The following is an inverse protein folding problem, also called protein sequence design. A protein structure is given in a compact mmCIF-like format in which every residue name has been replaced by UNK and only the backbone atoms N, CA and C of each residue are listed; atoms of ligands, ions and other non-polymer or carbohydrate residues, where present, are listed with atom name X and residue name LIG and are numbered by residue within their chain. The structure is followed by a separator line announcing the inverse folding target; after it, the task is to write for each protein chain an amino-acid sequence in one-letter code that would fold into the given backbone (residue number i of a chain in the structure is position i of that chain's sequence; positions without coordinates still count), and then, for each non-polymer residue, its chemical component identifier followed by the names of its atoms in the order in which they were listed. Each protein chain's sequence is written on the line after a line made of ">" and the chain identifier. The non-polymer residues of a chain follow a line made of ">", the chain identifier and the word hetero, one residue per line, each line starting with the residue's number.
data_IF_598927621973
#
_entry.id   IF_598927621973
#
_cell.length_a   1.000
_cell.length_b   1.000
_cell.length_c   1.000
_cell.angle_alpha   90.00
_cell.angle_beta   90.00
_cell.angle_gamma   90.00
#
_symmetry.space_group_name_H-M   'P 1'
#
loop_
_entity.id
_entity.type
_entity.pdbx_description
1 polymer ?
#
# COMPACT_ATOMS: atom_id res chain seq x y z
N UNK A 1 30.16 -11.25 85.76
CA UNK A 1 30.19 -10.41 84.52
C UNK A 1 29.38 -10.85 83.70
N UNK A 2 28.26 -9.59 83.88
CA UNK A 2 27.13 -10.01 83.09
C UNK A 2 26.93 -8.98 82.18
N UNK A 3 27.31 -9.30 81.02
CA UNK A 3 27.16 -8.57 79.94
C UNK A 3 25.44 -7.79 79.21
N UNK A 4 25.51 -6.60 79.35
CA UNK A 4 24.52 -6.27 78.59
C UNK A 4 24.72 -6.04 77.16
N UNK A 5 23.69 -6.24 76.72
CA UNK A 5 23.45 -5.97 75.08
C UNK A 5 22.82 -4.83 74.95
N UNK A 6 23.28 -4.08 74.26
CA UNK A 6 22.64 -3.15 74.10
C UNK A 6 22.07 -3.08 72.42
N UNK A 7 20.87 -3.09 72.28
CA UNK A 7 20.58 -2.95 70.58
C UNK A 7 20.05 -1.81 69.90
N UNK A 8 20.50 -1.35 68.81
CA UNK A 8 20.73 -0.27 67.86
C UNK A 8 19.39 -0.19 67.23
N UNK A 9 19.10 0.57 67.32
CA UNK A 9 17.44 0.86 66.22
C UNK A 9 18.14 1.64 65.24
N UNK A 10 17.92 1.32 63.86
CA UNK A 10 18.66 2.05 62.84
C UNK A 10 16.88 2.15 62.38
N UNK A 11 16.67 3.63 62.07
CA UNK A 11 15.85 4.01 61.67
C UNK A 11 16.11 4.10 60.14
N UNK A 12 15.41 3.74 59.03
CA UNK A 12 15.99 3.91 57.58
C UNK A 12 14.75 4.72 57.74
N UNK A 13 14.71 6.22 57.29
CA UNK A 13 14.13 6.94 56.85
C UNK A 13 14.25 6.55 55.09
N UNK A 14 13.09 6.58 54.69
CA UNK A 14 12.70 6.36 53.11
C UNK A 14 12.61 7.87 52.64
N UNK A 15 13.30 8.67 52.42
CA UNK A 15 13.14 9.38 51.51
C UNK A 15 12.72 8.91 50.22
N UNK A 16 11.27 8.94 49.56
CA UNK A 16 10.64 9.01 48.09
C UNK A 16 10.78 10.28 47.77
N UNK A 17 11.88 10.12 47.00
CA UNK A 17 11.55 11.12 45.39
C UNK A 17 10.43 10.87 44.93
N UNK A 18 8.98 11.36 45.01
CA UNK A 18 8.67 11.49 44.03
C UNK A 18 8.89 13.03 43.67
N UNK A 19 9.75 12.88 42.25
CA UNK A 19 9.74 13.82 41.30
C UNK A 19 8.12 13.96 41.01
N UNK A 20 7.83 15.11 40.86
CA UNK A 20 6.16 15.21 40.46
C UNK A 20 6.43 15.71 38.47
N UNK A 21 6.10 14.52 38.06
CA UNK A 21 6.27 14.53 36.52
C UNK A 21 5.08 15.65 36.34
N UNK A 22 5.11 16.44 35.14
CA UNK A 22 3.74 17.50 35.02
C UNK A 22 3.25 16.69 34.20
N UNK A 23 1.78 16.22 34.10
CA UNK A 23 1.32 15.47 33.12
C UNK A 23 1.15 15.94 32.07
N UNK A 24 1.84 15.04 30.24
CA UNK A 24 2.05 15.56 29.83
C UNK A 24 1.68 14.80 28.53
N UNK A 25 0.69 15.57 27.16
CA UNK A 25 0.33 14.36 26.10
C UNK A 25 1.73 14.26 25.52
N UNK A 26 1.71 12.95 24.56
CA UNK A 26 3.25 11.95 23.94
C UNK A 26 2.29 11.70 22.79
N UNK A 27 2.39 11.97 21.22
CA UNK A 27 2.36 11.88 20.30
C UNK A 27 2.92 10.41 20.03
N UNK A 28 2.34 9.20 19.43
CA UNK A 28 3.23 8.20 18.71
C UNK A 28 2.36 8.08 17.37
N UNK A 29 2.94 7.63 16.33
CA UNK A 29 2.55 7.81 14.94
C UNK A 29 2.99 6.56 14.54
N UNK A 30 1.55 5.00 14.17
CA UNK A 30 2.55 3.71 13.58
C UNK A 30 2.79 3.85 12.29
N UNK A 31 3.22 5.43 11.51
CA UNK A 31 4.16 4.98 10.35
C UNK A 31 4.42 6.50 9.95
N UNK A 32 5.85 6.77 9.86
CA UNK A 32 6.40 8.26 9.15
C UNK A 32 5.76 8.42 7.81
N UNK A 33 5.48 7.21 6.85
CA UNK A 33 5.13 7.60 5.52
C UNK A 33 3.84 6.17 5.49
N UNK A 34 3.02 6.71 4.39
CA UNK A 34 1.75 5.99 3.91
C UNK A 34 2.45 5.45 2.49
N UNK A 35 1.98 4.13 1.75
CA UNK A 35 2.93 4.01 0.57
C UNK A 35 1.55 3.63 0.13
N UNK A 36 0.85 4.17 -1.13
CA UNK A 36 0.05 3.76 -2.00
C UNK A 36 0.48 3.43 -3.24
N UNK A 37 -0.43 2.76 -4.26
CA UNK A 37 -0.33 2.52 -5.78
C UNK A 37 -1.80 2.20 -6.56
N UNK A 38 -1.94 2.81 -7.22
CA UNK A 38 -2.93 2.81 -8.06
C UNK A 38 -2.58 3.40 -9.34
N UNK A 39 -4.10 2.84 -10.56
CA UNK A 39 -3.82 3.25 -11.43
C UNK A 39 -4.70 4.59 -12.18
N UNK A 40 -4.39 5.38 -12.91
CA UNK A 40 -4.94 6.61 -13.15
C UNK A 40 -6.52 6.24 -13.71
N UNK A 41 -7.53 7.36 -13.15
CA UNK A 41 -8.78 7.31 -13.56
C UNK A 41 -9.46 6.03 -13.19
N UNK A 42 -8.94 4.94 -12.33
CA UNK A 42 -9.45 3.46 -11.96
C UNK A 42 -10.40 4.02 -10.90
N UNK A 43 -11.61 3.36 -10.74
CA UNK A 43 -12.33 3.59 -9.58
C UNK A 43 -12.40 3.24 -8.17
N UNK A 44 -10.95 1.83 -8.31
CA UNK A 44 -9.87 1.43 -7.59
C UNK A 44 -9.18 2.24 -6.81
N UNK A 45 -9.63 3.02 -5.32
CA UNK A 45 -9.07 3.82 -4.56
C UNK A 45 -8.24 2.65 -3.27
N UNK A 46 -7.07 3.47 -3.36
CA UNK A 46 -5.99 2.37 -2.42
C UNK A 46 -6.38 3.26 -0.91
N UNK A 47 -6.74 2.76 -0.17
CA UNK A 47 -6.26 3.30 1.01
C UNK A 47 -5.46 2.93 2.20
N UNK A 48 -4.92 3.54 3.43
CA UNK A 48 -4.07 3.33 4.51
C UNK A 48 -4.60 3.85 5.33
N UNK A 49 -4.22 3.44 6.86
CA UNK A 49 -4.61 4.31 8.00
C UNK A 49 -3.35 4.08 8.70
N UNK A 50 -3.46 5.78 9.07
CA UNK A 50 -2.33 6.24 10.19
C UNK A 50 -2.83 5.75 11.73
N UNK A 51 -2.62 5.72 12.57
CA UNK A 51 -2.63 4.97 13.98
C UNK A 51 -2.03 6.42 14.80
N UNK A 52 -2.32 7.08 15.68
CA UNK A 52 -1.87 7.74 16.03
C UNK A 52 -2.22 8.06 17.28
N UNK A 53 -1.32 6.92 18.63
CA UNK A 53 -1.50 7.06 20.04
C UNK A 53 -1.01 8.24 21.04
N UNK A 54 -1.81 8.23 22.10
CA UNK A 54 -1.27 8.99 22.98
C UNK A 54 -0.60 8.09 24.11
N UNK A 55 0.46 8.01 24.00
CA UNK A 55 1.17 7.60 24.97
C UNK A 55 1.62 7.98 26.23
N UNK A 56 0.89 9.40 26.47
CA UNK A 56 1.30 10.31 27.88
C UNK A 56 -0.11 10.35 28.82
N UNK A 57 0.40 10.65 29.81
CA UNK A 57 -0.43 10.52 30.59
C UNK A 57 -2.02 11.56 31.07
N UNK A 58 -1.53 12.66 30.22
CA UNK A 58 -2.55 14.29 29.66
C UNK A 58 -3.14 13.78 28.36
N UNK A 59 -4.34 14.51 28.34
CA UNK A 59 -5.49 14.46 27.19
C UNK A 59 -4.35 15.19 25.93
N UNK A 60 -4.01 14.67 24.59
CA UNK A 60 -3.51 15.12 23.71
C UNK A 60 -4.35 15.81 23.14
N UNK A 61 -4.25 16.98 22.60
CA UNK A 61 -5.03 18.00 21.29
C UNK A 61 -4.55 17.67 20.17
N UNK A 62 -5.05 17.38 18.99
CA UNK A 62 -5.15 17.58 17.83
C UNK A 62 -6.07 18.84 17.13
N UNK A 63 -5.04 19.39 16.87
CA UNK A 63 -5.55 21.26 16.78
C UNK A 63 -6.07 20.86 14.98
N UNK A 64 -4.72 20.56 14.19
CA UNK A 64 -5.09 20.49 12.76
C UNK A 64 -4.86 19.15 12.29
N UNK A 65 -5.27 18.82 11.32
CA UNK A 65 -5.17 17.80 10.19
C UNK A 65 -5.16 18.29 8.63
N UNK A 66 -4.36 18.33 8.10
CA UNK A 66 -4.08 19.09 6.70
C UNK A 66 -3.69 18.16 5.81
N UNK A 67 -4.02 17.76 4.62
CA UNK A 67 -2.90 18.04 3.37
C UNK A 67 -2.23 18.65 2.67
N UNK A 68 -1.11 18.24 2.39
CA UNK A 68 0.08 19.58 1.80
C UNK A 68 0.76 19.09 0.82
N UNK A 69 1.57 19.76 0.36
CA UNK A 69 2.44 19.02 -0.46
C UNK A 69 1.70 19.18 -2.25
N UNK A 70 2.86 19.19 -2.85
CA UNK A 70 2.41 19.45 -4.72
C UNK A 70 1.16 18.40 -5.08
N UNK A 71 1.18 16.72 -4.48
CA UNK A 71 0.25 16.48 -4.74
C UNK A 71 -1.20 16.36 -4.15
N UNK A 72 -1.02 17.05 -3.17
CA UNK A 72 -2.35 16.85 -2.11
C UNK A 72 -3.51 16.49 -2.53
N UNK A 73 -4.12 17.00 -3.52
CA UNK A 73 -4.61 16.94 -4.80
C UNK A 73 -5.14 15.50 -4.74
N UNK A 74 -4.41 14.38 -5.03
CA UNK A 74 -4.93 12.95 -5.21
C UNK A 74 -4.68 12.57 -3.90
N UNK A 75 -5.02 12.97 -2.48
CA UNK A 75 -5.17 12.66 -1.64
C UNK A 75 -6.41 13.26 -0.67
N UNK A 76 -7.43 12.32 -0.11
CA UNK A 76 -8.63 12.76 0.44
C UNK A 76 -8.20 11.51 2.25
N UNK A 77 -8.77 12.60 3.02
CA UNK A 77 -9.42 11.57 4.63
C UNK A 77 -10.56 11.59 4.72
N UNK A 78 -10.79 9.92 4.66
CA UNK A 78 -11.95 9.67 4.57
C UNK A 78 -12.62 9.81 5.88
N UNK A 79 -13.99 10.65 6.38
CA UNK A 79 -14.42 10.42 7.50
C UNK A 79 -13.31 11.62 8.74
N UNK A 80 -12.51 12.41 7.99
CA UNK A 80 -11.90 12.68 9.10
C UNK A 80 -12.50 13.73 10.32
N UNK A 81 -11.81 13.51 11.61
CA UNK A 81 -12.55 14.11 12.68
C UNK A 81 -12.29 15.28 12.75
N UNK A 82 -13.47 16.00 13.11
CA UNK A 82 -13.05 17.69 12.93
C UNK A 82 -12.22 18.25 14.21
N UNK A 83 -11.33 18.81 14.09
CA UNK A 83 -10.42 19.79 15.05
C UNK A 83 -10.92 20.88 15.78
N UNK A 84 -10.28 21.15 16.64
CA UNK A 84 -9.56 20.47 17.65
C UNK A 84 -10.28 19.34 18.10
N UNK A 85 -9.72 18.41 18.52
CA UNK A 85 -9.98 17.02 19.13
C UNK A 85 -8.94 16.52 20.20
N UNK A 86 -9.72 15.81 21.15
CA UNK A 86 -8.99 15.35 22.48
C UNK A 86 -8.91 13.41 21.77
N UNK A 87 -7.38 12.75 22.12
CA UNK A 87 -7.12 11.60 22.16
C UNK A 87 -6.66 11.36 23.63
N UNK A 88 -7.77 11.17 24.45
CA UNK A 88 -7.37 10.82 25.91
C UNK A 88 -5.99 9.79 26.04
N UNK A 89 -5.61 9.89 27.34
CA UNK A 89 -4.33 9.00 27.69
C UNK A 89 -4.27 7.61 27.66
N UNK A 90 -3.82 6.84 26.95
CA UNK A 90 -3.73 5.86 26.62
C UNK A 90 -4.74 5.34 25.22
N UNK A 91 -5.41 6.27 24.69
CA UNK A 91 -6.55 5.91 23.71
C UNK A 91 -5.58 6.42 22.12
N UNK A 92 -6.42 5.84 21.64
CA UNK A 92 -5.69 5.96 19.72
C UNK A 92 -6.79 6.45 19.28
N UNK A 93 -6.48 7.20 18.15
CA UNK A 93 -7.03 8.10 16.53
C UNK A 93 -6.36 7.69 15.48
N UNK A 94 -7.55 5.91 14.72
CA UNK A 94 -7.47 5.83 13.34
C UNK A 94 -7.48 7.13 11.84
N UNK A 95 -6.64 7.79 11.12
CA UNK A 95 -7.08 8.42 10.46
C UNK A 95 -7.04 7.69 9.18
N UNK A 96 -7.66 7.63 7.81
CA UNK A 96 -7.88 6.89 7.17
C UNK A 96 -7.33 8.09 5.85
N UNK A 97 -6.42 7.48 5.27
CA UNK A 97 -6.10 8.34 3.85
C UNK A 97 -6.23 7.70 2.84
N UNK A 98 -6.99 7.95 1.77
CA UNK A 98 -7.42 7.70 0.40
C UNK A 98 -6.37 8.30 -1.00
N UNK A 99 -6.05 7.09 -1.24
CA UNK A 99 -5.20 7.67 -2.54
C UNK A 99 -5.94 7.68 -3.67
N UNK A 100 -6.15 8.90 -4.47
CA UNK A 100 -6.94 8.73 -5.81
C UNK A 100 -6.42 9.55 -7.21
N UNK A 101 -5.28 8.69 -8.15
CA UNK A 101 -4.70 9.43 -8.99
C UNK A 101 -5.49 9.86 -9.99
N UNK A 102 -5.33 11.33 -10.00
CA UNK A 102 -6.32 11.74 -10.62
C UNK A 102 -5.44 11.43 -12.31
N UNK A 103 -6.78 11.20 -13.46
CA UNK A 103 -6.20 11.02 -14.69
C UNK A 103 -5.32 11.69 -15.52
N UNK A 104 -4.35 12.69 -14.97
CA UNK A 104 -3.92 13.25 -16.44
C UNK A 104 -2.16 12.80 -15.29
N UNK A 105 -2.19 12.68 -14.37
CA UNK A 105 -0.93 12.28 -13.79
C UNK A 105 -0.09 10.68 -13.74
N UNK A 106 0.71 9.97 -14.12
CA UNK A 106 1.47 8.99 -13.94
C UNK A 106 2.79 9.40 -13.23
N UNK A 107 3.15 8.58 -12.66
CA UNK A 107 4.50 8.00 -11.75
C UNK A 107 4.48 8.56 -10.38
N UNK A 108 5.59 8.99 -9.57
CA UNK A 108 5.35 9.42 -8.51
C UNK A 108 4.42 10.43 -7.98
N UNK A 109 3.69 10.03 -7.31
CA UNK A 109 3.13 11.66 -6.43
C UNK A 109 2.92 11.66 -5.30
N UNK A 110 3.46 13.02 -4.64
CA UNK A 110 3.78 13.34 -3.04
C UNK A 110 3.37 13.68 -2.75
N UNK A 111 2.39 13.85 -1.41
CA UNK A 111 2.07 14.72 -0.53
C UNK A 111 2.53 14.32 1.10
N UNK A 112 1.63 15.18 1.96
CA UNK A 112 2.12 15.12 3.39
C UNK A 112 0.90 15.12 4.24
N UNK A 113 0.16 14.55 5.05
CA UNK A 113 -0.62 14.72 5.97
C UNK A 113 0.18 15.53 7.54
N UNK A 114 -0.19 16.88 7.28
CA UNK A 114 0.40 17.69 8.68
C UNK A 114 -0.49 17.92 9.59
N UNK A 115 -0.19 17.17 10.99
CA UNK A 115 -0.53 17.17 12.31
C UNK A 115 -0.01 18.20 12.74
N UNK A 116 -1.10 18.96 13.73
CA UNK A 116 -0.78 19.72 14.65
C UNK A 116 -1.09 19.72 15.85
N UNK A 117 -0.62 19.09 16.83
CA UNK A 117 -0.74 18.37 18.42
C UNK A 117 -0.39 19.44 19.43
N UNK A 118 -0.90 19.22 20.59
CA UNK A 118 -0.46 19.50 21.71
C UNK A 118 0.85 18.76 22.43
N UNK A 119 1.42 18.07 21.84
CA UNK A 119 2.55 17.81 22.19
C UNK A 119 3.85 18.78 22.14
N UNK A 120 4.75 18.72 23.04
CA UNK A 120 5.32 19.76 22.80
C UNK A 120 6.55 19.25 22.34
N UNK A 121 7.28 18.03 22.10
CA UNK A 121 8.29 18.13 20.80
C UNK A 121 7.80 17.50 19.84
N UNK A 122 6.60 16.96 19.64
CA UNK A 122 5.75 16.77 18.41
C UNK A 122 4.53 17.90 18.20
N UNK A 123 4.39 18.95 18.43
CA UNK A 123 3.75 20.22 17.74
C UNK A 123 3.69 19.86 16.53
N UNK A 124 4.24 19.45 15.62
CA UNK A 124 3.74 19.18 14.46
C UNK A 124 4.52 17.98 13.50
N UNK A 125 3.83 17.37 13.18
CA UNK A 125 4.41 16.24 12.32
C UNK A 125 3.84 15.86 10.97
N UNK A 126 4.75 15.69 10.26
CA UNK A 126 4.31 15.53 8.59
C UNK A 126 4.53 14.23 8.31
N UNK A 127 3.36 13.30 8.22
CA UNK A 127 3.31 12.16 7.81
C UNK A 127 3.39 12.12 6.04
N UNK A 128 4.71 11.69 5.86
CA UNK A 128 4.89 11.08 3.86
C UNK A 128 3.45 10.70 3.22
N UNK A 129 2.99 11.20 2.38
CA UNK A 129 2.42 10.33 1.32
C UNK A 129 2.79 10.52 0.35
N UNK A 130 3.48 8.82 -0.02
CA UNK A 130 3.64 8.30 -1.21
C UNK A 130 2.82 7.66 -2.24
N UNK A 131 2.55 8.18 -3.39
CA UNK A 131 1.35 7.05 -4.64
C UNK A 131 2.33 7.21 -5.67
N UNK A 132 1.72 5.39 -6.25
CA UNK A 132 1.97 5.32 -7.79
C UNK A 132 1.35 5.35 -8.28
N UNK A 133 1.21 6.03 -9.18
CA UNK A 133 0.27 5.93 -10.21
C UNK A 133 0.74 5.45 -11.94
N UNK A 134 0.14 4.35 -12.10
CA UNK A 134 0.63 3.37 -13.39
C UNK A 134 -0.65 4.11 -14.47
N UNK A 135 0.10 3.88 -15.15
CA UNK A 135 -0.68 4.24 -17.06
C UNK A 135 -2.01 3.33 -16.92
N UNK A 136 -1.76 2.24 -16.75
CA UNK A 136 -3.00 1.32 -16.72
C UNK A 136 -2.52 0.09 -16.50
N UNK A 137 -3.16 -1.07 -16.39
CA UNK A 137 -2.77 -2.57 -15.84
C UNK A 137 -1.64 -2.90 -17.45
N UNK A 138 -0.53 -3.80 -16.77
CA UNK A 138 -0.07 -4.69 -17.62
C UNK A 138 0.96 -4.01 -18.27
N UNK A 139 2.11 -4.77 -18.87
CA UNK A 139 2.89 -4.76 -19.79
C UNK A 139 3.37 -3.62 -20.06
N UNK A 140 3.59 -2.59 -21.39
CA UNK A 140 4.43 -1.10 -21.07
C UNK A 140 3.76 -0.29 -20.61
N UNK A 141 2.60 -0.32 -20.01
CA UNK A 141 2.14 0.88 -18.81
C UNK A 141 2.88 0.58 -17.67
N UNK A 142 2.98 -0.44 -17.20
CA UNK A 142 4.05 -0.60 -16.17
C UNK A 142 4.71 0.83 -15.55
N UNK A 143 4.71 0.68 -14.04
CA UNK A 143 5.82 1.67 -13.48
C UNK A 143 7.45 1.01 -13.55
N UNK A 144 8.07 1.86 -14.10
CA UNK A 144 9.49 1.63 -14.25
C UNK A 144 9.65 1.21 -13.30
N UNK A 145 10.66 -0.01 -12.71
CA UNK A 145 11.40 -0.28 -11.42
C UNK A 145 12.10 1.30 -10.55
N UNK A 146 12.48 2.20 -11.10
CA UNK A 146 12.65 3.53 -10.73
C UNK A 146 11.69 4.46 -10.00
N UNK A 147 11.00 4.29 -10.37
CA UNK A 147 9.77 4.80 -10.07
C UNK A 147 8.74 4.07 -8.76
N UNK A 148 9.26 2.73 -8.73
CA UNK A 148 8.94 1.91 -7.93
C UNK A 148 9.39 1.92 -6.44
N UNK A 149 10.93 2.07 -6.88
CA UNK A 149 11.81 2.14 -5.71
C UNK A 149 11.67 3.44 -4.81
N UNK A 150 11.83 4.10 -5.77
CA UNK A 150 11.30 6.03 -5.35
C UNK A 150 10.18 6.26 -4.72
N UNK A 151 8.60 5.54 -5.06
CA UNK A 151 7.71 5.28 -3.82
C UNK A 151 7.63 4.78 -2.58
N UNK A 152 8.69 3.52 -2.86
CA UNK A 152 8.93 2.36 -1.44
C UNK A 152 9.66 3.23 -0.67
N UNK A 153 10.28 4.32 -1.03
CA UNK A 153 11.47 5.41 0.19
C UNK A 153 12.85 4.47 -0.23
N UNK A 154 13.16 3.65 -1.11
CA UNK A 154 14.39 3.41 -1.64
C UNK A 154 15.65 3.80 -2.30
N UNK A 155 16.24 4.79 -1.91
CA UNK A 155 16.76 5.68 -2.27
C UNK A 155 18.25 5.12 -3.29
N UNK A 156 17.81 3.92 -4.12
CA UNK A 156 19.04 3.34 -4.85
C UNK A 156 19.10 3.54 -5.81
N UNK A 157 20.14 3.72 -6.43
CA UNK A 157 20.33 3.80 -8.67
C UNK A 157 20.28 2.61 -8.83
N UNK A 158 18.84 2.40 -9.37
CA UNK A 158 18.67 1.13 -10.42
C UNK A 158 18.88 1.05 -11.95
N UNK A 159 19.84 1.73 -12.29
CA UNK A 159 20.63 1.65 -13.57
C UNK A 159 19.64 2.37 -14.51
N UNK A 160 19.05 3.29 -14.36
CA UNK A 160 17.79 4.11 -15.53
C UNK A 160 16.24 4.38 -14.75
N UNK A 161 15.82 4.94 -15.56
CA UNK A 161 14.57 6.19 -15.19
C UNK A 161 13.50 5.31 -15.72
N UNK A 162 13.46 4.51 -17.38
CA UNK A 162 13.03 4.08 -17.90
C UNK A 162 12.48 3.34 -17.68
N UNK A 163 11.17 2.24 -18.04
CA UNK A 163 10.72 0.92 -18.21
C UNK A 163 12.14 -0.02 -18.14
N UNK A 164 12.50 -0.07 -19.25
CA UNK A 164 13.12 -1.15 -19.91
C UNK A 164 14.71 -0.86 -19.37
N UNK A 165 15.84 -1.64 -18.43
CA UNK A 165 16.96 -1.89 -18.04
C UNK A 165 18.04 -2.38 -18.96
N UNK A 166 17.17 -3.38 -19.71
CA UNK A 166 17.87 -4.68 -20.33
C UNK A 166 18.52 -6.06 -19.53
N UNK A 167 18.67 -7.11 -19.90
CA UNK A 167 18.85 -7.88 -19.90
C UNK A 167 20.47 -8.54 -19.44
N UNK A 168 21.45 -7.50 -19.48
CA UNK A 168 22.61 -8.17 -19.79
C UNK A 168 23.06 -8.53 -18.34
N UNK A 169 24.00 -9.13 -18.01
CA UNK A 169 24.58 -9.34 -16.77
C UNK A 169 25.38 -8.51 -15.92
N UNK A 170 25.64 -7.85 -16.68
CA UNK A 170 26.74 -6.47 -16.07
C UNK A 170 25.88 -5.61 -14.99
N UNK A 171 26.75 -5.79 -14.16
CA UNK A 171 25.33 -4.93 -12.94
C UNK A 171 25.38 -3.65 -13.41
N UNK A 172 24.71 -3.31 -13.27
CA UNK A 172 23.76 -1.54 -13.30
C UNK A 172 23.47 -0.55 -12.13
N UNK A 173 23.68 0.69 -11.64
CA UNK A 173 23.49 1.85 -10.67
C UNK A 173 24.49 1.04 -9.73
N UNK A 174 23.53 1.10 -8.61
CA UNK A 174 24.33 0.19 -7.51
C UNK A 174 23.62 -1.50 -7.18
N UNK A 175 23.61 -1.87 -8.46
CA UNK A 175 23.78 -3.56 -8.58
C UNK A 175 24.80 -3.96 -7.69
N UNK A 176 24.45 -5.20 -6.85
CA UNK A 176 25.92 -6.05 -6.94
C UNK A 176 25.52 -7.53 -7.52
N UNK A 177 26.44 -8.09 -7.77
CA UNK A 177 26.64 -9.28 -8.04
C UNK A 177 26.59 -10.58 -6.88
N UNK A 178 25.04 -10.56 -6.37
CA UNK A 178 24.92 -11.35 -5.38
C UNK A 178 24.15 -12.44 -5.50
N UNK A 179 24.56 -13.56 -6.47
CA UNK A 179 24.20 -14.95 -6.40
C UNK A 179 23.59 -15.45 -6.06
N UNK A 180 24.48 -15.99 -4.70
CA UNK A 180 23.98 -16.73 -2.74
C UNK A 180 24.70 -15.55 -2.30
N UNK A 181 23.57 -16.09 -1.12
CA UNK A 181 24.00 -14.82 0.21
C UNK A 181 24.29 -16.10 1.44
N UNK A 182 24.17 -15.27 2.29
CA UNK A 182 24.30 -16.23 3.92
C UNK A 182 23.45 -15.68 4.65
N UNK A 183 23.18 -16.22 6.06
CA UNK A 183 22.99 -15.01 7.14
C UNK A 183 23.73 -14.57 7.52
N UNK A 184 23.41 -13.08 7.96
CA UNK A 184 24.17 -11.88 8.66
C UNK A 184 24.24 -11.76 9.79
N UNK A 185 23.49 -12.51 10.71
CA UNK A 185 23.38 -13.15 12.03
C UNK A 185 22.89 -13.66 12.84
N UNK A 186 22.35 -13.90 13.77
CA UNK A 186 21.84 -15.20 14.50
C UNK A 186 20.11 -14.71 14.67
N UNK A 187 19.45 -15.19 13.54
CA UNK A 187 17.86 -15.21 13.36
C UNK A 187 17.63 -15.32 11.92
N UNK A 188 16.62 -15.48 11.73
CA UNK A 188 16.22 -16.01 10.50
C UNK A 188 16.23 -15.04 9.41
N UNK A 189 16.76 -15.21 8.13
CA UNK A 189 15.86 -13.92 6.79
C UNK A 189 14.77 -13.79 6.88
N UNK A 190 14.61 -12.51 6.95
CA UNK A 190 13.15 -11.94 6.30
C UNK A 190 12.98 -11.84 4.69
N UNK A 191 11.90 -12.02 4.23
CA UNK A 191 11.65 -11.87 2.99
C UNK A 191 10.31 -11.08 2.51
N UNK A 192 9.75 -10.18 2.29
CA UNK A 192 8.88 -9.27 2.31
C UNK A 192 8.72 -9.01 0.28
N UNK A 193 7.67 -9.23 -0.05
CA UNK A 193 7.29 -8.72 -0.86
C UNK A 193 6.94 -7.59 -0.78
N UNK A 194 7.34 -6.40 -1.73
CA UNK A 194 7.10 -4.95 -1.75
C UNK A 194 6.67 -4.33 -3.16
N UNK A 195 6.37 -4.98 -4.39
CA UNK A 195 5.61 -5.28 -5.27
C UNK A 195 5.59 -6.06 -6.16
N UNK A 196 4.65 -6.12 -7.07
CA UNK A 196 4.33 -6.74 -8.02
C UNK A 196 3.44 -6.16 -9.49
N UNK A 197 4.23 -5.87 -10.27
CA UNK A 197 3.72 -5.59 -11.90
C UNK A 197 3.68 -6.58 -12.90
N UNK A 198 2.93 -7.63 -12.76
CA UNK A 198 3.12 -8.67 -14.04
C UNK A 198 1.58 -8.91 -14.23
N UNK A 199 1.60 -10.19 -15.36
CA UNK A 199 0.34 -10.76 -15.37
C UNK A 199 -0.52 -11.43 -14.43
N UNK A 200 -1.68 -11.29 -14.22
CA UNK A 200 -2.83 -11.88 -13.24
C UNK A 200 -2.19 -13.54 -12.75
N UNK A 201 -1.67 -14.06 -11.73
CA UNK A 201 -1.42 -15.05 -11.44
C UNK A 201 -0.74 -15.40 -9.88
N UNK A 202 -0.82 -16.69 -9.76
CA UNK A 202 -0.31 -16.75 -7.60
C UNK A 202 1.32 -16.92 -8.66
N UNK A 203 2.00 -16.58 -7.47
CA UNK A 203 3.58 -16.28 -7.59
C UNK A 203 4.44 -17.04 -6.35
N UNK A 204 4.77 -18.17 -6.07
CA UNK A 204 5.27 -18.84 -5.18
C UNK A 204 6.23 -18.51 -5.68
N UNK A 205 6.63 -17.97 -4.30
CA UNK A 205 8.87 -17.86 -3.77
C UNK A 205 8.83 -18.41 -2.79
N UNK A 206 10.60 -18.11 -2.88
CA UNK A 206 10.94 -18.97 -1.61
C UNK A 206 12.37 -19.01 -1.53
N UNK A 207 13.38 -19.75 -1.03
CA UNK A 207 14.54 -20.20 -1.27
C UNK A 207 15.49 -21.16 -1.82
N UNK A 208 16.71 -21.14 -1.89
CA UNK A 208 16.91 -22.71 -2.52
C UNK A 208 18.53 -23.08 -2.58
N UNK A 209 18.85 -24.72 -1.86
CA UNK A 209 20.36 -24.46 -1.70
C UNK A 209 20.78 -25.44 -2.86
N UNK A 210 22.23 -24.63 -3.36
CA UNK A 210 22.84 -25.20 -4.19
C UNK A 210 23.32 -26.74 -3.79
N UNK A 211 23.26 -27.79 -5.11
CA UNK A 211 23.39 -29.12 -5.21
C UNK A 211 24.12 -29.69 -6.24
N UNK A 212 25.08 -28.94 -6.89
CA UNK A 212 25.59 -29.14 -8.12
C UNK A 212 24.83 -29.80 -9.18
N UNK A 213 23.20 -29.39 -8.76
CA UNK A 213 22.23 -29.90 -9.80
C UNK A 213 21.24 -28.91 -10.13
N UNK A 214 20.23 -30.01 -10.20
CA UNK A 214 18.75 -29.43 -9.79
C UNK A 214 18.83 -28.52 -7.96
N UNK A 215 18.64 -27.47 -8.05
CA UNK A 215 18.85 -26.92 -6.47
C UNK A 215 17.35 -27.65 -5.97
N UNK A 216 17.98 -27.72 -4.51
CA UNK A 216 16.79 -28.04 -2.99
C UNK A 216 15.96 -26.72 -3.23
N UNK A 217 14.61 -26.67 -3.44
CA UNK A 217 13.94 -25.31 -3.07
C UNK A 217 12.92 -25.40 -2.16
N UNK A 218 13.02 -25.01 -1.15
CA UNK A 218 12.03 -24.64 0.34
C UNK A 218 10.93 -23.40 -0.21
N UNK A 219 9.72 -23.62 -0.32
CA UNK A 219 8.78 -22.63 -0.62
C UNK A 219 8.20 -21.77 0.70
N UNK A 220 8.10 -20.33 0.53
CA UNK A 220 8.60 -19.76 1.67
C UNK A 220 7.16 -19.18 1.83
N UNK A 221 6.48 -18.70 0.79
CA UNK A 221 5.16 -18.06 0.62
C UNK A 221 4.88 -17.42 -1.43
N UNK A 222 3.39 -17.36 -0.93
CA UNK A 222 2.97 -17.52 -2.67
C UNK A 222 2.32 -15.88 -2.48
N UNK A 223 2.81 -14.89 -3.39
CA UNK A 223 2.13 -13.63 -3.71
C UNK A 223 0.81 -13.70 -4.45
N UNK A 224 -0.53 -13.95 -3.25
CA UNK A 224 -1.63 -14.52 -3.91
C UNK A 224 -2.21 -13.89 -5.47
N UNK A 225 -2.57 -14.90 -6.05
CA UNK A 225 -3.90 -14.29 -6.94
C UNK A 225 -4.87 -14.21 -6.58
N UNK A 226 -5.46 -14.46 -5.67
CA UNK A 226 -6.85 -14.37 -5.01
C UNK A 226 -7.65 -13.51 -5.39
N UNK A 227 -8.72 -13.26 -5.90
CA UNK A 227 -9.83 -12.29 -6.63
C UNK A 227 -10.60 -12.68 -5.08
N UNK A 228 -10.85 -13.26 -4.48
CA UNK A 228 -12.28 -14.19 -3.52
C UNK A 228 -12.21 -12.77 -2.76
N UNK A 229 -11.32 -11.44 -2.61
CA UNK A 229 -12.60 -10.41 -1.79
C UNK A 229 -12.95 -9.70 -2.97
N UNK A 230 -14.18 -10.11 -3.81
CA UNK A 230 -14.33 -9.65 -4.77
C UNK A 230 -14.17 -8.04 -5.13
N UNK A 231 -13.83 -7.18 -5.38
CA UNK A 231 -13.85 -5.96 -5.53
C UNK A 231 -12.47 -5.04 -4.54
N UNK A 232 -11.54 -5.84 -4.21
CA UNK A 232 -10.33 -5.08 -3.49
C UNK A 232 -8.77 -4.81 -4.39
N UNK A 233 -8.60 -4.05 -3.99
CA UNK A 233 -7.99 -2.87 -5.15
C UNK A 233 -6.89 -1.69 -4.59
N UNK A 234 -5.84 -1.85 -5.47
CA UNK A 234 -5.79 -2.31 -7.01
C UNK A 234 -5.42 -3.49 -6.91
N UNK A 235 -5.57 -4.54 -8.15
CA UNK A 235 -5.68 -5.37 -8.46
C UNK A 235 -3.91 -6.07 -8.05
N UNK A 236 -3.53 -7.25 -6.96
CA UNK A 236 -2.79 -7.72 -6.59
C UNK A 236 -1.31 -8.31 -7.30
N UNK A 237 -1.78 -8.16 -8.97
CA UNK A 237 -0.66 -8.62 -9.89
C UNK A 237 -0.16 -6.37 -10.53
N UNK A 238 -0.69 -5.67 -9.72
CA UNK A 238 -0.39 -4.08 -10.19
C UNK A 238 -0.12 -3.22 -9.18
N UNK A 239 0.80 -3.71 -7.87
CA UNK A 239 0.26 -3.03 -6.70
C UNK A 239 1.75 -3.04 -6.39
N UNK A 240 2.56 -2.27 -5.32
CA UNK A 240 3.42 -1.93 -4.47
C UNK A 240 2.28 -2.66 -3.53
N UNK A 241 2.95 -3.21 -2.51
CA UNK A 241 2.74 -4.33 -1.27
C UNK A 241 2.11 -5.34 -1.15
N UNK A 242 1.99 -6.20 -2.36
CA UNK A 242 1.25 -7.43 -2.77
C UNK A 242 0.64 -8.04 -1.60
N UNK A 243 -0.67 -8.75 -1.46
CA UNK A 243 -1.03 -9.68 -0.16
C UNK A 243 -0.39 -10.96 -1.10
N UNK A 244 -0.11 -11.78 0.26
CA UNK A 244 0.14 -12.98 -0.01
C UNK A 244 -0.90 -13.86 0.66
N UNK A 245 -1.03 -15.18 0.34
CA UNK A 245 -1.83 -16.15 0.90
C UNK A 245 -1.38 -16.73 2.00
N UNK A 246 -2.75 -17.28 2.47
CA UNK A 246 -2.49 -17.59 3.83
C UNK A 246 -1.82 -18.45 3.84
N UNK A 247 -1.07 -18.37 5.11
CA UNK A 247 -0.06 -19.71 5.59
C UNK A 247 1.08 -19.35 4.88
N UNK A 248 1.51 -18.20 3.83
CA UNK A 248 2.38 -17.56 3.88
C UNK A 248 3.27 -17.37 4.61
N UNK A 249 4.89 -17.51 4.67
CA UNK A 249 5.98 -16.75 5.93
C UNK A 249 6.27 -15.68 5.33
N UNK A 250 6.71 -14.49 6.30
CA UNK A 250 7.73 -13.40 5.80
C UNK A 250 9.45 -13.47 6.45
N UNK A 251 9.67 -14.99 6.99
CA UNK A 251 10.89 -15.52 7.00
C UNK A 251 11.12 -16.93 6.79
N UNK A 252 12.55 -17.47 6.68
CA UNK A 252 12.97 -18.36 6.98
C UNK A 252 14.36 -18.87 7.78
N UNK A 253 15.04 -20.17 7.61
CA UNK A 253 16.27 -20.22 8.16
C UNK A 253 16.82 -21.36 7.26
N UNK A 254 17.68 -20.66 6.92
CA UNK A 254 18.58 -21.50 5.91
C UNK A 254 19.92 -22.43 6.59
N UNK A 255 19.93 -22.30 8.09
CA UNK A 255 20.77 -22.29 8.53
C UNK A 255 22.06 -21.74 8.39
N UNK A 256 23.34 -22.32 8.09
CA UNK A 256 24.76 -21.83 7.85
C UNK A 256 24.81 -21.83 6.74
N UNK A 257 24.17 -22.40 5.29
CA UNK A 257 24.12 -22.27 4.08
C UNK A 257 24.27 -21.32 3.49
N UNK A 258 24.82 -21.56 2.59
CA UNK A 258 24.63 -20.49 1.40
C UNK A 258 23.46 -20.83 0.68
N UNK A 259 22.51 -19.78 0.06
CA UNK A 259 21.26 -20.04 -0.47
C UNK A 259 21.15 -18.82 -1.69
N UNK A 260 20.21 -19.01 -2.50
CA UNK A 260 19.67 -18.28 -3.07
C UNK A 260 17.95 -17.90 -2.92
N UNK A 261 17.42 -17.36 -3.90
CA UNK A 261 16.04 -16.85 -3.71
C UNK A 261 15.73 -17.00 -5.34
N UNK A 262 14.08 -17.80 -5.48
CA UNK A 262 13.61 -18.28 -6.72
C UNK A 262 11.95 -18.22 -6.25
N UNK A 263 11.38 -17.57 -7.74
CA UNK A 263 10.12 -17.17 -7.98
C UNK A 263 10.11 -18.13 -8.93
N UNK A 264 8.50 -18.76 -8.86
CA UNK A 264 7.84 -19.01 -9.54
C UNK A 264 7.08 -18.77 -10.23
N UNK A 265 7.08 -17.89 -11.38
CA UNK A 265 6.46 -16.83 -12.46
C UNK A 265 5.02 -17.99 -13.11
N UNK A 266 5.10 -17.30 -14.53
CA UNK A 266 4.28 -17.57 -15.87
C UNK A 266 4.77 -18.50 -15.66
N UNK A 267 3.51 -19.75 -16.54
CA UNK A 267 3.86 -20.81 -17.41
C UNK A 267 4.29 -21.92 -15.75
N UNK A 268 4.46 -21.70 -14.65
CA UNK A 268 5.33 -22.14 -13.44
C UNK A 268 6.95 -22.07 -14.08
N UNK A 269 7.14 -21.01 -14.33
CA UNK A 269 8.56 -20.83 -14.64
C UNK A 269 9.32 -20.40 -13.28
N UNK A 270 10.54 -21.22 -13.48
CA UNK A 270 11.54 -21.04 -12.36
C UNK A 270 12.56 -19.82 -12.95
N UNK A 271 12.83 -19.04 -11.82
CA UNK A 271 13.53 -18.39 -11.59
C UNK A 271 14.53 -18.19 -10.31
N UNK A 272 16.09 -17.82 -10.83
CA UNK A 272 16.55 -17.88 -9.58
C UNK A 272 17.17 -16.73 -9.79
N UNK A 273 18.25 -16.35 -8.91
CA UNK A 273 19.30 -15.33 -8.29
C UNK A 273 20.55 -15.81 -8.98
N UNK A 274 20.74 -17.00 -9.46
CA UNK A 274 22.03 -17.40 -10.22
C UNK A 274 21.61 -17.69 -11.51
N UNK A 275 22.24 -16.56 -12.39
CA UNK A 275 21.92 -16.40 -13.76
C UNK A 275 22.10 -18.06 -14.29
N UNK A 276 23.00 -18.90 -14.14
CA UNK A 276 23.78 -20.31 -14.55
C UNK A 276 22.39 -21.11 -14.53
N UNK A 277 21.16 -20.92 -13.28
CA UNK A 277 20.08 -21.67 -13.30
C UNK A 277 18.75 -21.19 -14.06
N UNK A 278 18.58 -20.52 -15.05
CA UNK A 278 17.90 -19.99 -15.92
C UNK A 278 17.45 -20.52 -17.17
N UNK A 279 18.58 -20.60 -17.25
CA UNK A 279 18.69 -21.62 -18.66
C UNK A 279 18.57 -20.70 -20.09
N UNK A 280 18.15 -19.36 -19.82
CA UNK A 280 18.42 -18.17 -20.87
C UNK A 280 16.75 -18.38 -21.48
N UNK A 281 15.79 -19.10 -20.39
CA UNK A 281 14.32 -19.06 -20.94
C UNK A 281 13.54 -18.49 -19.62
N UNK A 282 13.04 -17.29 -19.66
CA UNK A 282 12.86 -15.99 -21.13
C UNK A 282 14.41 -15.22 -21.33
N UNK A 283 14.80 -15.19 -19.99
CA UNK A 283 16.28 -14.90 -19.50
C UNK A 283 17.18 -15.39 -19.22
N UNK A 284 18.46 -15.28 -19.17
CA UNK A 284 19.26 -16.06 -18.08
C UNK A 284 20.28 -14.80 -16.71
N UNK A 285 19.80 -13.94 -17.19
CA UNK A 285 19.43 -13.09 -16.15
C UNK A 285 18.45 -12.33 -15.91
N UNK A 286 17.49 -13.03 -14.91
CA UNK A 286 16.67 -12.96 -14.72
C UNK A 286 16.42 -11.80 -12.81
N UNK A 287 17.61 -11.96 -12.46
CA UNK A 287 16.98 -10.83 -10.94
C UNK A 287 18.36 -10.21 -11.09
N UNK A 288 18.13 -8.86 -10.38
CA UNK A 288 19.24 -7.44 -10.67
C UNK A 288 18.70 -7.67 -8.34
N UNK A 289 20.23 -7.43 -8.08
CA UNK A 289 20.12 -7.37 -6.52
C UNK A 289 20.36 -5.94 -5.93
N UNK A 290 20.31 -5.23 -5.12
CA UNK A 290 20.58 -4.21 -5.05
C UNK A 290 20.26 -3.73 -3.56
N UNK A 291 21.49 -3.26 -2.87
CA UNK A 291 21.77 -3.28 -1.31
C UNK A 291 20.80 -1.98 -0.86
N UNK A 292 20.10 -2.03 -0.15
CA UNK A 292 19.20 -0.86 0.15
C UNK A 292 19.65 0.34 1.03
N UNK A 293 19.36 1.26 0.86
CA UNK A 293 18.83 2.57 1.33
C UNK A 293 17.41 3.66 1.81
N UNK A 294 17.45 3.57 2.76
CA UNK A 294 16.44 4.10 3.30
C UNK A 294 15.69 5.41 1.98
N UNK A 295 14.90 6.54 2.56
CA UNK A 295 14.48 7.31 1.74
C UNK A 295 15.54 8.51 2.10
N UNK A 296 16.21 8.92 3.28
CA UNK A 296 17.03 9.67 3.39
C UNK A 296 18.90 9.53 2.91
N UNK A 297 18.73 8.23 2.29
CA UNK A 297 20.04 7.57 1.40
C UNK A 297 21.16 6.59 2.59
N UNK A 298 20.21 7.25 4.02
CA UNK A 298 21.22 5.70 4.96
C UNK A 298 21.52 4.56 4.88
N UNK A 299 22.21 3.68 4.52
CA UNK A 299 22.25 2.63 4.07
C UNK A 299 21.29 1.09 5.20
N UNK A 300 20.25 0.66 4.74
CA UNK A 300 19.71 -0.39 5.63
C UNK A 300 21.00 -1.69 5.20
N UNK A 301 21.87 -1.78 6.38
CA UNK A 301 22.71 -3.14 6.57
C UNK A 301 22.23 -4.48 6.50
N UNK A 302 22.36 -5.07 5.85
CA UNK A 302 22.27 -6.57 5.41
C UNK A 302 20.96 -6.85 4.89
N UNK A 303 20.34 -5.86 4.06
CA UNK A 303 19.52 -5.83 3.55
C UNK A 303 19.60 -5.28 1.97
N UNK A 304 18.52 -6.08 1.40
CA UNK A 304 18.63 -6.02 -0.40
C UNK A 304 17.66 -6.23 -0.92
N UNK A 305 17.41 -5.51 -2.10
CA UNK A 305 15.77 -5.80 -3.14
C UNK A 305 16.51 -6.57 -3.83
N UNK A 306 15.22 -7.68 -4.36
CA UNK A 306 15.84 -9.27 -5.37
C UNK A 306 14.95 -8.54 -6.46
N UNK A 307 14.60 -8.12 -7.42
CA UNK A 307 14.22 -7.46 -8.45
C UNK A 307 14.29 -8.71 -9.45
N UNK A 308 12.88 -8.89 -9.60
CA UNK A 308 13.06 -10.08 -11.21
C UNK A 308 12.28 -9.68 -12.45
N UNK A 309 12.94 -10.18 -13.17
CA UNK A 309 12.56 -10.27 -14.65
C UNK A 309 12.17 -11.86 -15.06
N UNK A 310 10.59 -11.61 -15.16
CA UNK A 310 9.78 -12.74 -15.94
C UNK A 310 9.15 -12.61 -17.05
N UNK A 311 9.80 -11.78 -18.18
CA UNK A 311 9.55 -11.93 -19.49
C UNK A 311 10.84 -11.72 -19.91
N UNK A 312 10.89 -11.19 -21.32
CA UNK A 312 12.65 -11.02 -21.76
C UNK A 312 12.14 -9.56 -22.17
N UNK A 313 12.14 -8.81 -21.63
CA UNK A 313 11.77 -6.99 -21.34
C UNK A 313 12.55 -6.61 -21.08
N UNK A 314 13.02 -7.30 -19.43
CA UNK A 314 14.06 -6.95 -18.83
C UNK A 314 13.72 -5.28 -18.13
N UNK A 315 12.52 -5.20 -17.46
CA UNK A 315 12.07 -4.03 -16.69
C UNK A 315 12.33 -4.50 -15.22
N UNK A 316 12.30 -5.66 -14.50
CA UNK A 316 12.49 -6.30 -13.31
C UNK A 316 11.74 -5.46 -12.28
N UNK A 317 10.76 -4.84 -12.40
CA UNK A 317 9.65 -5.08 -11.13
C UNK A 317 8.83 -5.83 -11.52
N UNK A 318 8.42 -7.12 -12.39
CA UNK A 318 7.64 -7.89 -12.40
C UNK A 318 7.33 -8.56 -10.70
N UNK A 319 8.31 -9.03 -10.31
CA UNK A 319 8.10 -9.36 -8.42
C UNK A 319 9.61 -9.02 -7.84
N UNK A 320 9.03 -8.04 -6.74
CA UNK A 320 10.60 -7.77 -5.89
C UNK A 320 9.85 -7.96 -4.31
N UNK A 321 11.17 -8.22 -4.06
CA UNK A 321 11.62 -8.85 -2.52
C UNK A 321 12.86 -8.30 -1.66
N UNK A 322 11.84 -7.50 -0.61
CA UNK A 322 12.94 -7.25 0.21
C UNK A 322 13.45 -8.40 1.05
N UNK A 323 14.94 -8.69 1.03
CA UNK A 323 15.45 -9.34 1.71
C UNK A 323 16.05 -9.18 3.15
N UNK A 324 16.18 -9.59 4.19
CA UNK A 324 17.05 -8.57 5.09
C UNK A 324 17.52 -10.01 6.37
N UNK A 325 18.58 -9.59 6.62
CA UNK A 325 19.77 -10.65 7.58
C UNK A 325 19.93 -11.50 6.80
N UNK A 326 20.86 -11.23 5.37
CA UNK A 326 21.62 -11.33 4.66
C UNK A 326 22.91 -10.63 4.13
N UNK A 327 23.41 -11.44 3.92
CA UNK A 327 25.31 -10.84 3.18
C UNK A 327 25.83 -11.89 2.29
N UNK A 328 26.41 -11.16 1.24
CA UNK A 328 27.40 -12.11 0.32
C UNK A 328 27.74 -13.06 1.11
N UNK A 329 28.16 -14.11 0.15
CA UNK A 329 28.85 -15.74 0.97
C UNK A 329 30.30 -15.11 1.18
N UNK A 330 30.86 -15.71 2.33
CA UNK A 330 32.64 -15.83 2.74
C UNK A 330 32.56 -14.04 3.25
N UNK A 331 31.51 -13.60 3.36
CA UNK A 331 31.52 -11.92 4.19
C UNK A 331 31.86 -12.06 5.82
N UNK A 332 32.23 -11.25 6.80
CA UNK A 332 32.04 -11.26 8.11
C UNK A 332 30.75 -10.75 8.38
N UNK A 333 29.96 -11.62 9.36
CA UNK A 333 29.04 -10.94 9.94
C UNK A 333 28.71 -9.87 10.64
N UNK A 334 28.03 -8.91 9.91
CA UNK A 334 27.86 -7.46 10.75
C UNK A 334 26.86 -7.28 11.16
N UNK A 335 26.53 -6.21 12.29
CA UNK A 335 25.49 -6.20 13.48
C UNK A 335 23.95 -6.71 12.85
N UNK A 336 23.37 -7.23 13.90
CA UNK A 336 21.90 -7.47 13.87
C UNK A 336 21.03 -6.38 13.14
N UNK A 337 20.20 -6.59 11.92
CA UNK A 337 19.63 -5.39 11.30
C UNK A 337 18.39 -5.75 12.60
N UNK A 338 18.04 -4.44 12.31
CA UNK A 338 16.38 -3.71 12.67
C UNK A 338 15.69 -3.87 11.24
N UNK A 339 14.93 -4.55 11.46
CA UNK A 339 13.86 -4.98 10.12
C UNK A 339 13.18 -3.63 9.47
N UNK A 340 13.48 -2.81 7.98
CA UNK A 340 12.39 -1.95 7.54
C UNK A 340 11.06 -2.17 8.53
N UNK A 341 10.38 -0.82 8.91
CA UNK A 341 9.30 -1.23 9.36
C UNK A 341 8.36 -1.50 8.21
N UNK A 342 8.26 -2.40 7.71
CA UNK A 342 6.67 -2.58 6.46
C UNK A 342 5.91 -1.52 7.39
N UNK A 343 5.40 -0.69 6.40
CA UNK A 343 3.61 -0.46 6.55
C UNK A 343 3.19 -1.32 7.01
N UNK A 344 2.55 -1.86 7.90
CA UNK A 344 2.41 -3.45 8.50
C UNK A 344 1.88 -4.38 7.74
N UNK A 345 2.32 -5.01 7.26
CA UNK A 345 1.47 -6.03 6.19
C UNK A 345 -0.04 -6.43 6.76
N UNK A 346 -0.82 -6.53 6.33
CA UNK A 346 -2.06 -6.45 6.92
C UNK A 346 -2.26 -8.16 6.98
N UNK A 347 -1.20 -9.08 7.72
CA UNK A 347 -2.11 -9.92 8.52
C UNK A 347 -3.16 -10.23 8.49
N UNK A 348 -4.02 -10.33 8.30
CA UNK A 348 -5.80 -10.62 8.22
C UNK A 348 -5.93 -11.62 8.59
N UNK A 349 -5.76 -11.44 9.99
CA UNK A 349 -6.61 -12.16 11.26
C UNK A 349 -7.33 -11.43 12.32
N UNK A 350 -6.80 -10.05 12.09
CA UNK A 350 -7.88 -9.26 12.28
C UNK A 350 -9.04 -8.75 11.99
N UNK A 351 -10.20 -8.92 12.37
CA UNK A 351 -11.50 -8.43 11.44
C UNK A 351 -10.98 -7.07 11.93
N UNK A 352 -11.39 -6.26 10.42
CA UNK A 352 -10.90 -5.07 10.30
C UNK A 352 -12.01 -4.43 11.38
N UNK A 353 -12.11 -3.38 11.84
CA UNK A 353 -13.08 -2.36 12.65
C UNK A 353 -13.73 -1.73 11.41
N UNK A 354 -15.11 -2.38 11.07
CA UNK A 354 -15.46 -2.44 10.01
C UNK A 354 -15.22 -0.91 9.65
N UNK A 355 -15.05 -0.86 8.31
CA UNK A 355 -14.49 -0.17 7.18
C UNK A 355 -16.28 0.45 7.23
N UNK A 356 -16.44 1.94 7.00
CA UNK A 356 -17.56 2.14 6.04
C UNK A 356 -17.08 1.28 5.19
N UNK A 357 -18.08 0.34 4.80
CA UNK A 357 -18.38 -0.54 3.33
C UNK A 357 -18.65 0.53 2.67
N UNK A 358 -18.44 0.93 1.33
CA UNK A 358 -19.12 1.49 0.33
C UNK A 358 -20.09 0.77 0.25
N UNK A 359 -21.50 0.69 0.85
CA UNK A 359 -21.96 -1.02 0.68
C UNK A 359 -23.01 -0.92 -0.57
N UNK A 360 -23.22 0.28 -1.14
CA UNK A 360 -23.61 0.21 -2.55
C UNK A 360 -22.78 0.55 -3.26
N UNK A 361 -22.37 -0.31 -4.32
CA UNK A 361 -21.53 -0.01 -5.94
C UNK A 361 -22.70 -0.13 -6.94
N UNK A 362 -22.75 0.43 -7.81
CA UNK A 362 -23.65 1.05 -8.97
C UNK A 362 -22.94 0.32 -9.96
N UNK A 363 -22.90 -0.80 -10.73
CA UNK A 363 -22.19 -0.98 -11.57
C UNK A 363 -22.79 -1.43 -12.31
N UNK A 364 -24.43 -1.07 -12.45
CA UNK A 364 -25.52 -1.19 -13.48
C UNK A 364 -25.40 -0.52 -14.01
N UNK A 365 -25.19 1.04 -14.18
CA UNK A 365 -24.92 2.24 -15.11
C UNK A 365 -24.08 1.84 -16.25
N UNK A 366 -23.45 0.90 -16.41
CA UNK A 366 -22.52 0.41 -17.24
C UNK A 366 -23.15 -0.82 -18.46
N UNK A 367 -24.27 -1.13 -17.97
CA UNK A 367 -24.79 -1.99 -18.46
C UNK A 367 -26.07 -1.74 -19.42
N UNK A 368 -26.24 -2.31 -21.01
CA UNK A 368 -27.17 -1.43 -21.70
C UNK A 368 -27.71 -3.32 -22.73
N UNK A 369 -27.65 -4.20 -22.04
CA UNK A 369 -27.21 -5.37 -23.25
C UNK A 369 -29.05 -5.18 -24.34
N UNK A 370 -29.70 -4.65 -24.37
CA UNK A 370 -30.20 -4.31 -25.39
C UNK A 370 -30.09 -3.47 -26.35
N UNK A 371 -29.06 -2.62 -25.46
CA UNK A 371 -28.91 -1.36 -26.66
C UNK A 371 -29.86 -0.51 -26.94
N UNK A 372 -30.67 -0.07 -26.09
CA UNK A 372 -31.99 1.10 -25.65
C UNK A 372 -30.88 2.22 -25.71
N UNK A 373 -29.86 2.56 -24.93
CA UNK A 373 -29.27 3.59 -24.53
C UNK A 373 -29.86 3.86 -22.78
N UNK A 374 -30.63 2.43 -22.97
CA UNK A 374 -30.87 2.80 -21.12
C UNK A 374 -30.38 1.60 -20.28
N UNK A 375 -29.85 2.28 -18.93
CA UNK A 375 -28.86 1.22 -18.12
C UNK A 375 -30.05 0.15 -18.32
N UNK A 376 -29.76 -1.32 -17.90
CA UNK A 376 -31.21 -2.53 -18.30
C UNK A 376 -31.79 -2.47 -16.49
N UNK A 377 -31.30 -1.96 -15.60
CA UNK A 377 -32.11 -1.77 -14.63
C UNK A 377 -32.36 -0.09 -13.97
N UNK A 378 -32.51 0.35 -14.92
CA UNK A 378 -33.00 1.63 -14.93
C UNK A 378 -33.93 1.72 -15.38
N UNK A 379 -34.84 2.68 -14.45
CA UNK A 379 -36.35 2.79 -14.87
C UNK A 379 -36.60 4.49 -15.90
N UNK A 380 -37.02 4.62 -17.38
CA UNK A 380 -36.98 5.98 -17.71
C UNK A 380 -38.61 6.13 -17.59
N UNK A 381 -38.87 7.47 -17.55
CA UNK A 381 -40.04 8.52 -17.19
C UNK A 381 -39.94 9.51 -18.18
N UNK A 382 -40.67 10.30 -18.96
CA UNK A 382 -41.02 11.01 -20.04
C UNK A 382 -39.29 11.66 -21.03
N UNK A 383 -38.53 9.97 -21.24
CA UNK A 383 -37.59 10.73 -22.06
C UNK A 383 -37.34 10.51 -23.49
N UNK A 384 -37.21 11.39 -24.01
CA UNK A 384 -37.21 12.10 -25.54
C UNK A 384 -36.09 12.42 -25.87
N UNK A 385 -35.02 11.78 -26.39
CA UNK A 385 -33.67 12.10 -26.64
C UNK A 385 -32.84 11.83 -25.82
N UNK A 386 -33.24 11.65 -24.79
CA UNK A 386 -32.41 11.42 -23.52
C UNK A 386 -31.76 9.93 -23.66
N UNK A 387 -30.43 9.96 -22.55
CA UNK A 387 -29.83 8.93 -23.07
C UNK A 387 -28.83 8.57 -22.21
N UNK A 388 -27.99 7.20 -22.39
CA UNK A 388 -26.64 7.19 -21.84
C UNK A 388 -25.92 7.64 -23.22
N UNK A 389 -24.58 8.04 -22.51
CA UNK A 389 -23.47 8.57 -23.33
C UNK A 389 -22.17 7.68 -23.61
N UNK A 390 -21.59 7.58 -23.98
CA UNK A 390 -20.24 6.40 -23.46
C UNK A 390 -19.06 7.11 -24.05
N UNK A 391 -17.71 7.13 -23.75
CA UNK A 391 -16.64 7.31 -24.17
C UNK A 391 -15.67 8.51 -23.62
N UNK A 392 -14.31 8.42 -23.40
CA UNK A 392 -13.35 8.84 -23.14
C UNK A 392 -13.48 10.66 -22.92
N UNK A 393 -14.22 11.10 -21.82
CA UNK A 393 -14.48 12.51 -21.57
C UNK A 393 -15.88 12.92 -21.46
N UNK A 394 -16.62 11.53 -21.34
CA UNK A 394 -18.32 12.15 -21.23
C UNK A 394 -18.47 11.71 -19.78
N UNK A 395 -18.14 11.21 -19.19
CA UNK A 395 -17.63 10.84 -17.42
C UNK A 395 -16.82 11.74 -16.77
N UNK A 396 -17.15 11.75 -15.49
CA UNK A 396 -16.31 12.19 -14.28
C UNK A 396 -15.99 10.91 -13.86
N UNK A 397 -16.35 10.05 -13.55
CA UNK A 397 -16.30 8.64 -12.97
C UNK A 397 -16.79 7.35 -13.94
N UNK A 398 -15.99 6.79 -14.18
CA UNK A 398 -16.39 5.37 -15.44
C UNK A 398 -16.68 5.97 -16.95
N UNK A 399 -17.28 4.73 -18.02
CA UNK A 399 -17.25 5.07 -18.73
C UNK A 399 -18.10 5.94 -19.52
N UNK A 400 -19.80 5.78 -19.14
CA UNK A 400 -20.39 6.61 -19.93
C UNK A 400 -21.01 7.32 -18.29
N UNK A 401 -22.17 8.67 -19.48
CA UNK A 401 -22.77 9.15 -18.19
C UNK A 401 -23.76 9.45 -19.36
N UNK A 402 -24.72 10.29 -18.04
CA UNK A 402 -26.39 10.49 -18.34
C UNK A 402 -26.55 11.52 -19.32
N UNK A 403 -26.91 11.62 -20.76
CA UNK A 403 -27.30 12.58 -21.21
C UNK A 403 -28.95 13.09 -21.04
N UNK A 404 -29.10 14.58 -20.80
CA UNK A 404 -30.70 14.51 -20.79
C UNK A 404 -30.45 16.17 -21.78
N UNK A 405 -31.01 15.95 -22.86
CA UNK A 405 -32.02 16.89 -24.01
C UNK A 405 -33.02 17.61 -23.45
N UNK A 406 -33.38 18.70 -22.78
CA UNK A 406 -34.83 19.36 -22.83
C UNK A 406 -35.03 20.54 -22.68
N UNK A 407 -35.86 20.89 -22.44
CA UNK A 407 -36.47 22.39 -22.41
C UNK A 407 -37.25 22.36 -21.13
N UNK A 408 -37.14 24.05 -21.41
CA UNK A 408 -38.27 24.58 -19.86
C UNK A 408 -39.59 24.15 -19.85
N UNK A 409 -39.78 23.20 -18.64
CA UNK A 409 -41.06 22.52 -18.19
C UNK A 409 -41.05 21.03 -18.55
N UNK A 410 -39.56 20.63 -19.37
CA UNK A 410 -39.88 19.18 -19.54
C UNK A 410 -39.76 18.02 -18.24
N UNK A 411 -40.08 17.00 -17.72
CA UNK A 411 -40.22 16.49 -16.74
C UNK A 411 -39.28 14.91 -17.20
N UNK A 412 -37.93 14.81 -17.72
CA UNK A 412 -37.70 13.48 -18.28
C UNK A 412 -37.12 13.38 -16.81
N UNK A 413 -37.04 11.98 -16.27
CA UNK A 413 -36.52 11.21 -15.17
C UNK A 413 -36.12 9.73 -15.65
N UNK A 414 -34.71 9.80 -14.63
CA UNK A 414 -34.39 8.32 -14.49
C UNK A 414 -34.55 7.72 -13.54
N UNK A 415 -34.52 6.49 -12.59
CA UNK A 415 -34.81 6.16 -11.13
C UNK A 415 -34.16 4.96 -11.39
N UNK A 416 -33.66 5.39 -10.71
CA UNK A 416 -33.13 3.43 -9.98
C UNK A 416 -33.52 3.21 -8.34
N UNK A 417 -34.33 2.35 -8.07
CA UNK A 417 -34.64 1.63 -7.03
C UNK A 417 -33.38 0.43 -6.80
N UNK A 418 -32.53 0.80 -5.46
CA UNK A 418 -31.55 0.28 -4.58
C UNK A 418 -32.30 -0.86 -3.44
N UNK A 419 -32.14 -1.77 -3.30
CA UNK A 419 -32.71 -2.92 -2.47
C UNK A 419 -31.33 -3.21 -1.41
N UNK A 420 -31.67 -2.12 -0.47
CA UNK A 420 -30.59 -2.23 0.71
C UNK A 420 -31.03 -3.57 1.02
N UNK A 421 -30.16 -4.34 2.09
CA UNK A 421 -30.31 -5.71 2.67
C UNK A 421 -30.64 -5.47 4.04
N UNK A 422 -31.44 -5.83 5.04
CA UNK A 422 -31.43 -5.56 6.18
C UNK A 422 -29.99 -5.71 7.14
N UNK A 423 -29.27 -6.66 6.60
CA UNK A 423 -27.71 -7.14 7.30
C UNK A 423 -27.03 -5.29 6.71
N UNK A 424 -27.30 -4.99 6.25
CA UNK A 424 -26.83 -3.64 5.96
C UNK A 424 -26.60 -2.64 6.85
N UNK A 425 -27.16 -2.79 8.22
CA UNK A 425 -27.02 -1.74 9.77
C UNK A 425 -27.35 -0.47 9.20
N UNK A 426 -27.96 -0.13 8.09
CA UNK A 426 -28.06 1.76 7.80
C UNK A 426 -29.27 2.29 9.24
N UNK A 427 -28.56 3.14 9.57
CA UNK A 427 -29.25 3.68 10.46
C UNK A 427 -29.38 4.89 10.59
N UNK A 428 -30.49 5.47 11.65
CA UNK A 428 -30.15 7.23 12.15
C UNK A 428 -28.72 7.60 12.15
N UNK A 429 -28.84 8.40 11.82
CA UNK A 429 -27.31 9.57 11.80
C UNK A 429 -26.12 8.78 10.91
N UNK A 430 -26.14 8.09 9.71
CA UNK A 430 -25.68 7.11 9.01
C UNK A 430 -25.61 8.56 7.73
N UNK A 431 -24.78 8.48 6.44
CA UNK A 431 -24.66 9.68 5.88
C UNK A 431 -24.59 9.11 4.79
N UNK A 432 -25.77 8.88 3.51
CA UNK A 432 -25.72 8.88 2.32
C UNK A 432 -25.05 10.18 1.35
N UNK A 433 -23.96 9.96 0.62
CA UNK A 433 -23.39 10.72 0.08
C UNK A 433 -23.68 9.96 -1.44
N UNK A 434 -23.91 11.30 -2.20
CA UNK A 434 -24.37 10.70 -3.95
C UNK A 434 -23.73 12.04 -4.28
N UNK A 435 -22.86 11.52 -5.23
CA UNK A 435 -21.84 12.59 -6.18
C UNK A 435 -22.40 12.05 -7.69
N UNK A 436 -23.12 13.83 -7.95
CA UNK A 436 -23.35 14.07 -9.61
C UNK A 436 -22.79 14.53 -9.64
N UNK A 437 -22.57 15.02 -11.41
CA UNK A 437 -21.33 15.68 -12.09
C UNK A 437 -22.66 16.40 -13.17
N UNK A 438 -23.12 17.45 -13.99
CA UNK A 438 -23.56 17.87 -14.79
C UNK A 438 -22.52 18.56 -16.24
N UNK A 439 -23.03 18.45 -17.12
CA UNK A 439 -22.20 19.41 -18.18
C UNK A 439 -22.95 19.94 -19.02
N UNK A 440 -23.28 21.69 -18.52
CA UNK A 440 -23.90 22.52 -19.18
C UNK A 440 -23.04 23.50 -20.27
N UNK A 441 -23.80 23.11 -21.70
CA UNK A 441 -22.98 23.65 -22.61
C UNK A 441 -24.24 24.93 -22.83
N UNK A 442 -25.09 25.27 -22.21
CA UNK A 442 -26.11 26.22 -22.12
C UNK A 442 -26.88 26.23 -21.52
N UNK A 443 -27.27 26.83 -20.28
CA UNK A 443 -28.57 27.55 -19.81
C UNK A 443 -29.71 27.04 -19.32
N UNK A 444 -29.62 25.52 -19.00
CA UNK A 444 -31.01 24.94 -18.70
C UNK A 444 -30.30 24.50 -16.94
N UNK A 445 -31.25 24.80 -16.06
CA UNK A 445 -30.68 24.42 -14.62
C UNK A 445 -32.07 23.19 -14.38
N UNK A 446 -31.73 21.80 -14.32
CA UNK A 446 -32.70 20.97 -13.88
C UNK A 446 -32.55 20.73 -12.31
N UNK A 447 -33.78 20.86 -11.66
CA UNK A 447 -33.98 20.76 -10.59
C UNK A 447 -33.71 19.15 -10.11
N UNK A 448 -32.54 18.49 -9.52
CA UNK A 448 -32.42 17.17 -9.09
C UNK A 448 -33.19 16.90 -7.59
N UNK A 449 -34.49 16.02 -7.88
CA UNK A 449 -35.10 15.77 -6.35
C UNK A 449 -34.73 14.11 -6.41
N UNK A 450 -34.18 13.83 -5.01
CA UNK A 450 -34.18 12.39 -4.31
C UNK A 450 -35.36 12.09 -3.80
N UNK A 451 -35.73 11.03 -4.28
CA UNK A 451 -36.89 10.71 -4.05
C UNK A 451 -37.24 9.82 -2.70
#
# INVERSE_FOLDING_TARGET
>A
MRSLSMGVILSVLLLAFSSAHAAAPEADFSAAELIFSGVKGQLTIPTQTLTITNNGDAPLNITSLALTGTDAADYTLISAPSTPLDIAAGNTLGIVVRFNPRSTEIGVQQAALSISSSDADEASVNIGLWGLSANALEGGNEPSLHRVVTTLGYAINVGGQGLILGTNPAPIGDEVALALMQKAGAGAVNIISVGRFSPHMPIPYGYYLPNGGTPLRTQVGVVSENVSYGQQYPPNHQTLNPWVDAGSATSFDPGDAAFGIYVSGIDGRLTYTEDGLNGGNPVAHGARIYPLKNRAGVSLPNTYLVAYEDASNGDYQDYMFVVSNVMPVGSAPTATPVPPTATPVSTATATPPALGVELLLNTSFETDANADNIPDSWLPTGITGDGRVCGSGVAYAGDCAWKFIGGTGENAAVEQSVTVAASMGIGAGDTLTLAVATKASTGIMGNMRVV
#
